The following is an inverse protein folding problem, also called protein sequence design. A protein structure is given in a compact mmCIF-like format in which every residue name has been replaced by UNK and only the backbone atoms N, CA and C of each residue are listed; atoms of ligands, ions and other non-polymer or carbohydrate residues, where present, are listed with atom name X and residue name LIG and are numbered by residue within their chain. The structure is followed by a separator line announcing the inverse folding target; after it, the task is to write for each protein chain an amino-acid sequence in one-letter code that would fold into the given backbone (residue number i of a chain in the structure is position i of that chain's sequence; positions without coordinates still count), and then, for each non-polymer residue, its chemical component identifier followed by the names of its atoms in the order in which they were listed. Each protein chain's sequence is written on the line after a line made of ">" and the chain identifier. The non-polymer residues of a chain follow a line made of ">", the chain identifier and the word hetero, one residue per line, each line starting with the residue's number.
data_IF_163035303491
#
_entry.id   IF_163035303491
#
_cell.length_a   1.000
_cell.length_b   1.000
_cell.length_c   1.000
_cell.angle_alpha   90.00
_cell.angle_beta   90.00
_cell.angle_gamma   90.00
#
_symmetry.space_group_name_H-M   'P 1'
#
loop_
_entity.id
_entity.type
_entity.pdbx_description
1 polymer ?
#
# COMPACT_ATOMS: atom_id res chain seq x y z
N UNK A 1 -39.18 18.82 -3.66
CA UNK A 1 -38.51 18.54 -2.31
C UNK A 1 -38.06 19.27 -1.15
N UNK A 2 -38.37 18.06 -0.12
CA UNK A 2 -38.03 19.03 1.11
C UNK A 2 -36.90 19.45 1.28
N UNK A 3 -36.17 20.19 2.05
CA UNK A 3 -34.90 20.41 2.49
C UNK A 3 -33.85 19.57 3.30
N UNK A 4 -34.87 18.49 4.01
CA UNK A 4 -34.20 17.63 4.74
C UNK A 4 -33.98 16.43 3.12
N UNK A 5 -34.24 16.30 2.52
CA UNK A 5 -33.82 15.57 0.98
C UNK A 5 -32.95 15.87 0.33
N UNK A 6 -32.92 17.58 0.34
CA UNK A 6 -31.14 18.27 -0.51
C UNK A 6 -30.36 17.88 0.56
N UNK A 7 -30.62 18.34 1.91
CA UNK A 7 -29.54 17.70 2.89
C UNK A 7 -28.60 16.13 2.90
N UNK A 8 -30.15 15.29 3.09
CA UNK A 8 -29.43 13.79 3.01
C UNK A 8 -28.87 13.74 1.78
N UNK A 9 -29.41 14.09 0.63
CA UNK A 9 -28.23 13.74 -0.74
C UNK A 9 -26.82 14.60 -1.10
N UNK A 10 -26.92 15.57 -0.09
CA UNK A 10 -25.86 16.46 -0.14
C UNK A 10 -24.45 15.62 0.67
N UNK A 11 -25.43 15.13 1.70
CA UNK A 11 -24.70 14.02 2.70
C UNK A 11 -23.79 12.28 1.90
N UNK A 12 -24.53 12.27 0.79
CA UNK A 12 -24.70 10.89 0.45
C UNK A 12 -23.35 11.41 -0.92
N UNK A 13 -23.56 12.58 -1.48
CA UNK A 13 -22.66 12.35 -2.82
C UNK A 13 -21.02 13.13 -2.20
N UNK A 14 -20.14 12.39 -2.44
CA UNK A 14 -18.66 12.63 -2.39
C UNK A 14 -18.34 11.56 -0.77
N UNK A 15 -19.56 10.98 -0.39
CA UNK A 15 -19.05 10.24 0.97
C UNK A 15 -18.04 9.42 0.69
N UNK A 16 -18.03 8.52 -0.15
CA UNK A 16 -16.91 7.61 -0.96
C UNK A 16 -15.97 8.11 -0.75
N UNK A 17 -15.13 9.48 -1.55
CA UNK A 17 -14.13 9.89 -1.29
C UNK A 17 -13.86 10.55 0.05
N UNK A 18 -14.54 11.44 0.75
CA UNK A 18 -14.53 11.60 2.13
C UNK A 18 -13.68 10.48 2.98
N UNK A 19 -14.51 9.48 2.89
CA UNK A 19 -14.65 8.54 3.94
C UNK A 19 -13.56 7.47 3.84
N UNK A 20 -13.61 7.17 2.07
CA UNK A 20 -12.33 6.33 1.70
C UNK A 20 -10.63 7.43 2.56
N UNK A 21 -10.77 8.54 2.06
CA UNK A 21 -9.75 9.28 2.36
C UNK A 21 -9.45 9.21 3.64
N UNK A 22 -10.20 9.42 4.33
CA UNK A 22 -10.14 9.34 5.86
C UNK A 22 -9.28 7.53 6.46
N UNK A 23 -10.08 6.46 5.74
CA UNK A 23 -9.75 5.59 6.07
C UNK A 23 -8.32 5.06 5.93
N UNK A 24 -7.64 5.53 4.56
CA UNK A 24 -6.60 5.77 4.18
C UNK A 24 -5.70 6.51 5.06
N UNK A 25 -6.00 7.20 5.01
CA UNK A 25 -5.68 8.20 6.34
C UNK A 25 -5.32 7.68 7.52
N UNK A 26 -5.87 7.06 8.72
CA UNK A 26 -5.95 5.82 9.57
C UNK A 26 -4.87 5.10 9.68
N UNK A 27 -5.34 3.80 8.30
CA UNK A 27 -4.27 2.97 7.77
C UNK A 27 -3.13 3.19 8.15
N UNK A 28 -2.80 4.27 7.02
CA UNK A 28 -1.24 4.74 7.00
C UNK A 28 -0.48 5.29 8.34
N UNK A 29 -1.16 5.70 9.07
CA UNK A 29 -1.03 6.43 10.43
C UNK A 29 -0.67 5.00 11.36
N UNK A 30 -1.26 4.01 11.41
CA UNK A 30 -1.27 2.84 12.15
C UNK A 30 0.16 2.16 11.59
N UNK A 31 0.84 2.37 10.45
CA UNK A 31 1.77 1.96 9.42
C UNK A 31 2.88 2.32 10.12
N UNK A 32 2.78 3.85 9.63
CA UNK A 32 3.75 4.41 11.03
C UNK A 32 4.10 4.62 11.93
N UNK A 33 3.20 4.03 12.71
CA UNK A 33 3.66 3.66 14.29
C UNK A 33 3.88 2.67 13.91
N UNK A 34 3.62 1.52 13.68
CA UNK A 34 4.00 0.38 13.84
C UNK A 34 5.62 0.51 13.03
N UNK A 35 5.94 1.06 12.36
CA UNK A 35 7.46 1.34 11.44
C UNK A 35 8.05 1.84 12.57
N UNK A 36 7.62 3.04 13.64
CA UNK A 36 8.36 3.48 14.16
C UNK A 36 8.65 2.49 16.01
N UNK A 37 7.45 1.73 16.30
CA UNK A 37 8.29 0.94 17.05
C UNK A 37 8.56 -0.32 16.50
N UNK A 38 9.10 -0.72 15.37
CA UNK A 38 9.91 -1.60 14.99
C UNK A 38 8.76 -2.32 15.20
N UNK A 39 7.39 -2.71 15.07
CA UNK A 39 6.51 -3.62 15.23
C UNK A 39 6.66 -4.78 14.04
N UNK A 40 5.56 -5.61 13.73
CA UNK A 40 5.50 -6.57 12.94
C UNK A 40 4.85 -5.72 11.80
N UNK A 41 4.63 -6.90 11.08
CA UNK A 41 3.99 -6.14 9.55
C UNK A 41 3.64 -7.25 8.39
N UNK A 42 2.48 -7.91 8.31
CA UNK A 42 2.25 -8.71 7.10
C UNK A 42 2.04 -8.13 6.22
N UNK A 43 2.81 -8.37 4.92
CA UNK A 43 2.81 -8.02 3.40
C UNK A 43 1.75 -9.14 2.83
N UNK A 44 0.68 -8.33 2.64
CA UNK A 44 -0.22 -9.45 2.03
C UNK A 44 -0.59 -8.69 0.27
N UNK A 45 -0.70 -9.24 -0.68
CA UNK A 45 -1.05 -9.02 -2.47
C UNK A 45 -2.60 -8.96 -1.99
N UNK A 46 -3.33 -8.20 -2.73
CA UNK A 46 -4.34 -7.69 -2.94
C UNK A 46 -5.43 -8.72 -3.29
N UNK A 47 -4.47 -9.39 -4.23
CA UNK A 47 -5.18 -10.73 -5.05
C UNK A 47 -5.03 -11.78 -4.65
N UNK A 48 -5.69 -12.20 -3.20
CA UNK A 48 -5.46 -13.48 -2.45
C UNK A 48 -5.70 -13.17 -1.39
N UNK A 49 -5.85 -11.81 -0.68
CA UNK A 49 -5.26 -11.27 0.76
C UNK A 49 -6.27 -12.70 1.53
N UNK A 50 -5.23 -12.69 2.80
CA UNK A 50 -5.75 -13.34 4.30
C UNK A 50 -5.86 -12.22 5.43
N UNK A 51 -6.35 -11.48 5.13
CA UNK A 51 -6.37 -9.87 5.78
C UNK A 51 -7.04 -10.34 6.68
N UNK A 52 -8.17 -10.83 6.79
CA UNK A 52 -9.55 -11.19 8.04
C UNK A 52 -8.33 -12.07 9.03
N UNK A 53 -7.95 -13.20 8.92
CA UNK A 53 -7.09 -13.43 9.22
C UNK A 53 -5.88 -13.30 10.09
N UNK A 54 -5.19 -12.67 9.44
CA UNK A 54 -4.04 -12.27 9.97
C UNK A 54 -4.54 -10.74 11.31
N UNK A 55 -5.66 -10.32 10.64
CA UNK A 55 -6.43 -8.85 11.79
C UNK A 55 -6.38 -9.67 12.70
N UNK A 56 -7.04 -11.06 12.52
CA UNK A 56 -7.54 -11.91 13.94
C UNK A 56 -6.08 -11.89 15.09
N UNK A 57 -5.58 -11.87 14.67
CA UNK A 57 -3.96 -11.59 15.36
C UNK A 57 -3.14 -9.96 15.64
N UNK A 58 -4.45 -9.05 15.61
CA UNK A 58 -3.52 -7.76 15.71
C UNK A 58 -2.40 -7.69 14.64
N UNK A 59 -2.16 -8.24 13.54
CA UNK A 59 -1.19 -7.96 12.84
C UNK A 59 -1.54 -6.75 11.70
N UNK A 60 -0.31 -5.67 11.77
CA UNK A 60 -0.94 -4.54 11.06
C UNK A 60 -0.39 -4.80 9.66
N UNK A 61 -1.56 -5.04 8.74
CA UNK A 61 -1.12 -5.33 6.98
C UNK A 61 -0.82 -4.92 6.48
N UNK A 62 0.19 -4.36 5.01
CA UNK A 62 0.53 -3.85 4.11
C UNK A 62 -0.14 -4.71 3.04
N UNK A 63 -0.67 -3.51 2.14
CA UNK A 63 -0.62 -3.82 0.50
C UNK A 63 -0.15 -3.27 -0.37
N UNK A 64 0.97 -4.14 -0.76
CA UNK A 64 2.18 -2.89 -1.51
C UNK A 64 1.54 -2.70 -2.70
N UNK A 65 0.22 -3.19 -3.57
CA UNK A 65 -0.15 -2.75 -4.62
C UNK A 65 -1.11 -1.09 -4.30
N UNK A 66 -1.65 -1.12 -3.08
CA UNK A 66 -2.36 -0.14 -2.81
C UNK A 66 -1.28 1.64 -2.67
N UNK A 67 -0.11 0.78 -1.95
CA UNK A 67 1.10 1.68 -1.79
C UNK A 67 1.76 2.31 -2.84
N UNK A 68 2.30 1.51 -3.65
CA UNK A 68 2.55 1.83 -5.56
C UNK A 68 1.14 2.61 -5.93
N UNK A 69 0.01 2.51 -6.15
CA UNK A 69 -0.80 3.28 -6.46
C UNK A 69 -1.06 4.67 -5.93
N UNK A 70 -0.79 4.68 -4.34
CA UNK A 70 -0.26 5.83 -3.78
C UNK A 70 0.32 6.82 -4.26
N UNK A 71 1.60 6.45 -4.22
CA UNK A 71 2.51 7.54 -5.53
C UNK A 71 2.08 7.65 -6.30
N UNK A 72 1.51 6.98 -7.63
CA UNK A 72 1.00 7.25 -8.93
C UNK A 72 -0.13 8.62 -8.22
N UNK A 73 -0.88 8.48 -7.74
CA UNK A 73 -2.16 9.12 -7.20
C UNK A 73 -1.70 10.61 -6.62
N UNK A 74 -0.94 10.67 -5.95
CA UNK A 74 0.34 11.52 -5.91
C UNK A 74 1.01 12.01 -6.80
N UNK A 75 1.50 11.74 -7.99
CA UNK A 75 2.41 12.15 -9.08
C UNK A 75 3.93 12.37 -8.19
N UNK A 76 4.44 10.76 -7.73
CA UNK A 76 5.19 11.35 -7.57
C UNK A 76 6.21 8.94 -7.66
N UNK A 77 4.95 8.45 -8.32
CA UNK A 77 5.73 7.06 -8.84
C UNK A 77 7.10 7.47 -9.75
N UNK A 78 7.38 8.91 -10.42
CA UNK A 78 8.80 8.79 -11.27
C UNK A 78 9.94 8.71 -10.71
N UNK A 79 9.96 8.90 -9.59
CA UNK A 79 10.98 9.31 -8.48
C UNK A 79 11.43 7.49 -8.31
N UNK A 80 10.18 7.22 -7.70
CA UNK A 80 10.11 5.31 -7.42
C UNK A 80 10.64 4.47 -8.27
N UNK A 81 10.13 5.07 -9.53
CA UNK A 81 10.16 4.16 -10.42
C UNK A 81 11.89 4.05 -11.38
N UNK A 82 12.27 5.68 -11.55
CA UNK A 82 13.59 5.77 -11.74
C UNK A 82 14.37 4.94 -10.78
N UNK A 83 14.21 5.02 -9.65
CA UNK A 83 15.42 4.80 -8.31
C UNK A 83 15.45 3.20 -8.73
N UNK A 84 14.19 2.50 -8.91
CA UNK A 84 14.54 0.88 -8.97
C UNK A 84 14.92 0.71 -9.96
N UNK A 85 15.03 1.45 -11.31
CA UNK A 85 15.67 1.67 -12.77
C UNK A 85 17.33 1.38 -12.63
N UNK A 86 17.18 2.26 -11.92
CA UNK A 86 18.97 2.68 -11.41
C UNK A 86 19.52 1.87 -10.85
N UNK A 87 18.64 0.86 -9.85
CA UNK A 87 19.09 -0.22 -8.72
C UNK A 87 19.32 -1.55 -10.23
N UNK A 88 18.17 -1.14 -11.05
CA UNK A 88 18.70 -2.62 -12.03
C UNK A 88 17.40 -3.62 -12.93
N UNK A 89 16.26 -3.02 -12.04
CA UNK A 89 14.90 -3.44 -12.81
C UNK A 89 14.85 -2.93 -14.23
N UNK A 90 14.33 -3.74 -14.88
CA UNK A 90 13.83 -3.74 -16.84
C UNK A 90 12.67 -2.64 -16.99
N UNK A 91 12.84 -1.57 -17.46
CA UNK A 91 11.61 -0.93 -17.66
C UNK A 91 9.91 -1.17 -17.95
N UNK A 92 10.64 -2.66 -18.32
CA UNK A 92 9.53 -3.44 -18.90
C UNK A 92 8.40 -3.97 -17.96
N UNK A 93 9.40 -4.24 -16.85
CA UNK A 93 8.13 -4.86 -15.41
C UNK A 93 7.59 -3.90 -14.71
N UNK A 94 6.27 -4.74 -14.52
CA UNK A 94 5.13 -4.25 -13.96
C UNK A 94 6.19 -3.14 -12.71
N UNK A 95 4.98 -1.67 -12.44
CA UNK A 95 5.40 -0.22 -12.16
C UNK A 95 5.01 -0.44 -10.81
N UNK A 96 4.21 -1.17 -10.34
CA UNK A 96 4.24 -1.54 -8.55
C UNK A 96 5.32 -2.30 -8.26
N UNK A 97 5.80 -3.58 -9.11
CA UNK A 97 7.31 -4.03 -8.72
C UNK A 97 8.24 -2.95 -8.48
N UNK A 98 8.08 -1.88 -9.39
CA UNK A 98 9.56 -0.95 -9.38
C UNK A 98 9.09 -0.26 -8.14
N UNK A 99 8.04 0.15 -7.88
CA UNK A 99 7.40 1.61 -6.85
C UNK A 99 8.24 0.85 -5.83
N UNK A 100 7.38 -0.13 -5.20
CA UNK A 100 7.48 -1.34 -4.07
C UNK A 100 9.07 -1.67 -3.57
N UNK A 101 10.07 -1.98 -4.40
CA UNK A 101 11.19 -2.14 -4.86
C UNK A 101 11.85 -0.92 -4.22
N UNK A 102 11.57 0.39 -4.75
CA UNK A 102 12.01 1.42 -4.68
C UNK A 102 11.79 1.94 -2.96
N UNK A 103 10.31 1.09 -2.75
CA UNK A 103 10.24 2.15 -1.41
C UNK A 103 10.50 1.56 -0.10
N UNK A 104 11.43 -0.14 -0.23
CA UNK A 104 11.96 -0.25 0.60
C UNK A 104 13.27 -0.24 0.36
N UNK A 105 13.95 -0.19 -0.87
CA UNK A 105 15.37 1.00 -0.54
C UNK A 105 15.63 1.96 0.01
N UNK A 106 14.46 2.95 0.20
CA UNK A 106 14.12 4.20 0.71
C UNK A 106 13.50 3.93 2.08
N UNK A 107 13.86 2.73 2.83
CA UNK A 107 13.64 2.00 4.30
C UNK A 107 11.91 2.16 4.71
N UNK A 108 11.43 2.32 3.73
CA UNK A 108 9.95 2.46 3.73
C UNK A 108 9.64 4.20 3.77
N UNK A 109 10.13 5.16 3.05
CA UNK A 109 9.91 6.38 3.17
C UNK A 109 8.10 6.54 1.86
N UNK A 110 6.91 6.75 2.16
CA UNK A 110 6.09 6.90 1.50
C UNK A 110 5.64 8.53 1.28
N UNK A 111 4.49 9.21 0.56
CA UNK A 111 4.11 10.12 0.92
C UNK A 111 2.97 10.23 1.98
N UNK A 112 2.40 9.18 1.95
CA UNK A 112 1.52 8.59 3.69
C UNK A 112 2.37 8.59 4.69
N UNK A 113 3.39 8.18 5.40
CA UNK A 113 3.91 8.07 6.33
C UNK A 113 5.42 7.10 5.76
N UNK A 114 5.71 6.06 6.92
CA UNK A 114 6.62 5.42 7.07
C UNK A 114 6.08 3.94 7.34
N UNK A 115 6.53 3.54 5.57
CA UNK A 115 5.88 1.59 5.92
C UNK A 115 6.79 0.53 6.44
N UNK A 116 6.38 0.24 7.88
CA UNK A 116 7.04 -0.71 8.03
C UNK A 116 7.36 -1.51 7.62
N UNK A 117 8.94 -2.33 7.46
CA UNK A 117 9.62 -3.43 6.96
C UNK A 117 8.87 -4.81 7.24
N UNK A 118 8.50 -5.69 6.24
CA UNK A 118 7.88 -6.91 5.92
C UNK A 118 8.51 -7.98 7.60
N UNK A 119 7.80 -8.15 8.24
CA UNK A 119 8.00 -9.55 9.07
C UNK A 119 7.57 -10.92 8.65
N UNK A 120 6.33 -10.91 7.90
CA UNK A 120 5.54 -11.81 7.47
C UNK A 120 5.35 -11.48 5.40
N UNK A 121 5.18 -12.37 5.00
CA UNK A 121 5.24 -11.93 3.59
C UNK A 121 4.15 -13.33 2.92
N UNK A 122 2.58 -12.97 2.63
CA UNK A 122 1.76 -14.12 2.13
C UNK A 122 1.75 -13.53 0.55
N UNK A 123 2.60 -13.93 -0.15
CA UNK A 123 2.38 -14.09 -1.22
C UNK A 123 1.44 -14.90 -2.80
N UNK A 124 1.16 -14.53 -3.14
CA UNK A 124 -0.22 -15.23 -4.33
C UNK A 124 0.35 -15.45 -5.89
N UNK A 125 0.20 -16.68 -6.40
CA UNK A 125 0.82 -17.03 -7.51
C UNK A 125 0.06 -16.48 -8.77
N UNK A 126 -0.75 -15.28 -9.12
CA UNK A 126 -1.88 -14.63 -9.31
C UNK A 126 -0.82 -14.54 -10.43
N UNK A 127 0.55 -13.83 -10.99
CA UNK A 127 1.18 -13.88 -11.93
C UNK A 127 2.68 -14.14 -11.93
N UNK A 128 3.30 -14.60 -13.01
CA UNK A 128 4.81 -14.51 -12.50
C UNK A 128 5.46 -13.38 -11.95
N UNK A 129 5.16 -12.32 -12.29
CA UNK A 129 5.61 -11.07 -11.52
C UNK A 129 5.62 -10.72 -9.63
N UNK A 130 4.28 -11.73 -9.55
CA UNK A 130 4.12 -11.71 -8.20
C UNK A 130 4.67 -12.63 -7.40
N UNK A 131 5.29 -13.77 -8.08
CA UNK A 131 6.45 -14.48 -7.75
C UNK A 131 8.06 -13.77 -7.42
N UNK A 132 8.09 -13.21 -8.31
CA UNK A 132 9.54 -12.47 -8.13
C UNK A 132 9.54 -11.37 -7.17
N UNK A 133 8.31 -10.96 -6.93
CA UNK A 133 8.62 -9.94 -6.29
C UNK A 133 8.26 -9.53 -5.00
N UNK A 134 7.79 -11.29 -4.68
CA UNK A 134 7.09 -11.65 -3.41
C UNK A 134 9.26 -12.49 -2.44
N UNK A 135 10.13 -12.92 -3.87
CA UNK A 135 11.18 -13.38 -4.19
C UNK A 135 12.21 -11.77 -3.62
N UNK A 136 12.11 -10.90 -3.47
CA UNK A 136 12.51 -9.64 -3.40
C UNK A 136 12.42 -9.20 -1.64
N UNK A 137 11.22 -9.36 -1.22
CA UNK A 137 11.16 -9.08 0.05
C UNK A 137 11.40 -10.00 1.03
N UNK A 138 12.06 -11.20 1.00
CA UNK A 138 12.76 -12.32 1.87
C UNK A 138 14.52 -11.55 1.55
N UNK A 139 14.73 -10.75 0.87
CA UNK A 139 16.42 -10.30 0.84
C UNK A 139 16.58 -9.22 1.66
#
# INVERSE_FOLDING_TARGET
>A
MSQQETAANAAIVGRGFRDGARLFRDWFADLSRSAEEQGQAAYVFVIGSMNEILKTFDLPIVFPEVNALQTAIRRVSGDYLNEAEDYGYSPDVCGYVKADVALQLRGGDHPMGTIPKPTLGIATNGCNTYIKWAEIWER
#
